data_IF_822053060469
#
_entry.id   IF_822053060469
#
_cell.length_a   1.000
_cell.length_b   1.000
_cell.length_c   1.000
_cell.angle_alpha   90.00
_cell.angle_beta   90.00
_cell.angle_gamma   90.00
#
_symmetry.space_group_name_H-M   'P 1'
#
loop_
_entity.id
_entity.type
_entity.pdbx_description
1 polymer ?
#
# COMPACT_ATOMS: atom_id res chain seq x y z
N UNK A 1 -6.88 -29.05 11.64
CA UNK A 1 -8.34 -28.15 11.51
C UNK A 1 -9.10 -28.87 12.92
N UNK A 2 -9.04 -29.51 13.92
CA UNK A 2 -9.39 -30.06 15.22
C UNK A 2 -10.37 -29.13 15.84
N UNK A 3 -9.67 -27.74 15.71
CA UNK A 3 -9.92 -26.46 16.71
C UNK A 3 -11.60 -25.87 15.90
N UNK A 4 -11.45 -25.49 14.69
CA UNK A 4 -13.06 -25.44 14.24
C UNK A 4 -13.90 -26.34 13.33
N UNK A 5 -13.35 -27.76 14.15
CA UNK A 5 -13.92 -29.23 13.42
C UNK A 5 -14.62 -28.82 12.25
N UNK A 6 -13.95 -28.41 11.42
CA UNK A 6 -14.26 -28.61 9.66
C UNK A 6 -13.07 -29.34 8.89
N UNK A 7 -13.51 -30.29 8.37
CA UNK A 7 -12.72 -30.99 7.11
C UNK A 7 -12.51 -30.22 6.00
N UNK A 8 -11.05 -29.80 5.72
CA UNK A 8 -10.74 -28.97 4.21
C UNK A 8 -11.75 -29.90 3.10
N UNK A 9 -11.79 -31.40 3.06
CA UNK A 9 -12.13 -32.17 1.89
C UNK A 9 -13.53 -32.10 1.36
N UNK A 10 -14.03 -31.04 2.23
CA UNK A 10 -15.48 -30.58 1.77
C UNK A 10 -15.41 -29.06 1.06
N UNK A 11 -14.64 -28.75 0.89
CA UNK A 11 -14.51 -27.14 1.11
C UNK A 11 -13.40 -27.28 -0.66
N UNK A 12 -14.01 -26.75 -1.79
CA UNK A 12 -13.66 -26.52 -3.07
C UNK A 12 -12.51 -24.86 -3.07
N UNK A 13 -12.68 -24.37 -1.89
CA UNK A 13 -11.11 -23.39 -1.50
C UNK A 13 -11.05 -22.86 -0.23
N UNK A 14 -10.08 -22.65 -0.24
CA UNK A 14 -9.38 -22.22 1.13
C UNK A 14 -10.64 -20.70 1.70
N UNK A 15 -10.85 -20.06 1.04
CA UNK A 15 -11.70 -18.79 1.34
C UNK A 15 -13.01 -19.35 1.76
N UNK A 16 -13.88 -20.32 0.97
CA UNK A 16 -14.87 -21.24 1.54
C UNK A 16 -14.47 -21.78 2.90
N UNK A 17 -13.74 -22.49 3.52
CA UNK A 17 -13.66 -23.08 4.61
C UNK A 17 -13.45 -22.09 5.64
N UNK A 18 -12.19 -20.67 5.32
CA UNK A 18 -12.45 -20.07 6.06
C UNK A 18 -13.52 -19.11 6.55
N UNK A 19 -14.46 -19.06 5.65
CA UNK A 19 -16.13 -17.99 5.92
C UNK A 19 -17.00 -19.07 6.64
N UNK A 20 -16.78 -20.69 6.23
CA UNK A 20 -17.28 -21.56 7.09
C UNK A 20 -16.69 -21.63 8.87
N UNK A 21 -15.96 -21.43 8.54
CA UNK A 21 -15.13 -21.45 9.81
C UNK A 21 -15.26 -20.11 10.85
N UNK A 22 -15.42 -18.97 10.11
CA UNK A 22 -15.73 -17.58 10.67
C UNK A 22 -17.14 -17.78 11.23
N UNK A 23 -18.09 -18.06 10.23
CA UNK A 23 -19.10 -18.12 10.66
C UNK A 23 -19.50 -19.53 11.67
N UNK A 24 -19.00 -20.51 11.66
CA UNK A 24 -19.27 -21.65 13.17
C UNK A 24 -18.73 -21.04 14.27
N UNK A 25 -17.60 -19.91 14.37
CA UNK A 25 -16.78 -19.72 15.50
C UNK A 25 -17.45 -18.66 15.99
N UNK A 26 -18.38 -17.54 15.50
CA UNK A 26 -18.77 -16.33 15.98
C UNK A 26 -20.02 -16.66 16.38
N UNK A 27 -20.73 -17.59 15.31
CA UNK A 27 -22.35 -17.30 15.53
C UNK A 27 -23.25 -16.23 14.46
N UNK A 28 -22.35 -14.99 14.07
CA UNK A 28 -22.57 -14.07 13.15
C UNK A 28 -23.93 -14.56 12.44
N UNK A 29 -24.76 -13.66 12.29
CA UNK A 29 -25.78 -13.62 11.07
C UNK A 29 -25.70 -12.66 10.57
N UNK A 30 -25.06 -12.16 9.40
CA UNK A 30 -24.82 -11.61 8.24
C UNK A 30 -26.15 -11.56 7.46
N UNK A 31 -26.65 -10.12 7.32
CA UNK A 31 -27.91 -9.79 6.50
C UNK A 31 -27.57 -9.30 5.21
N UNK A 32 -28.31 -10.19 3.84
CA UNK A 32 -27.72 -10.26 2.65
C UNK A 32 -28.66 -8.60 2.18
N UNK A 33 -28.03 -7.59 1.77
CA UNK A 33 -28.75 -6.84 1.02
C UNK A 33 -29.68 -6.96 -0.22
N UNK A 34 -30.89 -7.14 -0.01
CA UNK A 34 -31.66 -7.02 -0.82
C UNK A 34 -31.72 -5.72 -1.81
N UNK A 35 -31.71 -4.84 -1.63
CA UNK A 35 -31.72 -3.24 -2.25
C UNK A 35 -30.61 -3.45 -3.39
N UNK A 36 -30.97 -3.20 -4.53
CA UNK A 36 -30.08 -2.85 -5.67
C UNK A 36 -29.47 -1.68 -5.61
N UNK A 37 -29.72 -0.28 -4.84
CA UNK A 37 -29.45 0.95 -5.50
C UNK A 37 -28.48 0.82 -3.87
N UNK A 38 -28.87 -0.07 -2.94
CA UNK A 38 -27.80 -0.10 -1.76
C UNK A 38 -26.63 -0.70 -2.17
N UNK A 39 -26.85 -1.78 -2.61
CA UNK A 39 -25.54 -2.98 -3.29
C UNK A 39 -24.45 -1.81 -4.44
N UNK A 40 -25.45 -0.95 -5.16
CA UNK A 40 -24.44 -0.86 -6.15
C UNK A 40 -23.58 0.60 -5.55
N UNK A 41 -24.76 1.39 -4.21
CA UNK A 41 -23.89 2.73 -3.46
C UNK A 41 -22.76 1.98 -3.30
N UNK A 42 -22.34 0.38 -2.76
CA UNK A 42 -21.38 -0.08 -1.87
C UNK A 42 -20.47 -0.33 -2.85
N UNK A 43 -21.23 -1.25 -3.90
CA UNK A 43 -19.70 -1.54 -4.92
C UNK A 43 -18.86 -0.53 -5.00
N UNK A 44 -19.72 0.79 -5.60
CA UNK A 44 -19.46 1.79 -6.23
C UNK A 44 -18.26 2.33 -5.07
N UNK A 45 -18.39 2.17 -3.33
CA UNK A 45 -17.71 2.61 -2.47
C UNK A 45 -16.44 1.81 -2.46
N UNK A 46 -16.58 0.56 -3.00
CA UNK A 46 -15.42 -0.29 -2.27
C UNK A 46 -13.89 -0.17 -3.34
N UNK A 47 -12.99 -0.08 -2.29
CA UNK A 47 -11.43 0.66 -2.63
C UNK A 47 -10.22 -0.29 -2.40
N UNK A 48 -9.75 -0.82 -3.14
CA UNK A 48 -8.87 -1.58 -2.58
C UNK A 48 -7.42 -1.13 -1.99
N UNK A 49 -6.97 -1.56 -1.18
CA UNK A 49 -5.65 -0.97 -0.31
C UNK A 49 -4.73 0.14 -1.17
N UNK A 50 -4.47 1.26 -0.38
CA UNK A 50 -3.84 2.43 -1.37
C UNK A 50 -2.66 2.09 -1.79
N UNK A 51 -2.08 2.64 -2.66
CA UNK A 51 -0.69 2.01 -3.15
C UNK A 51 -0.21 3.16 -4.13
N UNK A 52 0.37 4.18 -3.60
CA UNK A 52 0.78 5.61 -3.87
C UNK A 52 2.35 5.84 -4.17
N UNK A 53 2.43 6.69 -4.08
CA UNK A 53 3.99 6.66 -4.62
C UNK A 53 4.60 7.80 -5.05
N UNK A 54 4.83 8.96 -4.18
CA UNK A 54 4.75 10.81 -4.74
C UNK A 54 6.35 11.09 -4.48
N UNK A 55 8.00 10.63 -4.28
CA UNK A 55 8.88 10.80 -4.36
C UNK A 55 10.31 10.11 -4.84
N UNK A 56 9.99 9.83 -6.31
CA UNK A 56 10.69 9.02 -7.31
C UNK A 56 12.09 8.18 -7.20
N UNK A 57 12.97 9.38 -6.19
CA UNK A 57 14.34 8.77 -5.74
C UNK A 57 14.85 9.29 -4.50
N UNK A 58 15.24 8.51 -3.85
CA UNK A 58 15.98 8.86 -2.54
C UNK A 58 17.74 7.88 -2.02
N UNK A 59 18.20 8.56 -1.59
CA UNK A 59 19.50 8.20 -1.16
C UNK A 59 19.66 8.86 0.22
N UNK A 60 19.67 7.82 1.19
CA UNK A 60 19.99 8.35 2.30
C UNK A 60 21.44 9.02 3.03
N UNK A 61 21.68 9.76 3.86
CA UNK A 61 22.79 10.72 4.14
C UNK A 61 22.58 10.43 5.81
N UNK A 62 22.96 9.59 6.66
CA UNK A 62 23.05 9.82 8.12
C UNK A 62 24.14 8.65 8.65
N UNK A 63 24.54 9.63 9.76
CA UNK A 63 25.50 8.78 11.00
C UNK A 63 25.78 7.07 11.41
N UNK A 64 24.59 6.64 10.62
CA UNK A 64 24.78 5.15 10.53
C UNK A 64 25.53 4.64 9.33
N UNK A 65 25.60 5.15 8.25
CA UNK A 65 26.09 4.61 6.86
C UNK A 65 27.74 5.77 7.05
N UNK A 66 28.48 4.31 6.24
CA UNK A 66 29.82 4.43 6.28
C UNK A 66 30.37 5.71 5.30
N UNK A 67 29.57 6.43 4.34
CA UNK A 67 29.89 7.47 3.73
C UNK A 67 28.69 8.50 4.36
N UNK A 68 28.29 8.96 5.55
CA UNK A 68 27.54 10.06 5.97
C UNK A 68 28.35 11.44 5.73
N UNK A 69 27.84 12.21 5.39
CA UNK A 69 28.26 13.66 5.19
C UNK A 69 27.64 14.52 6.33
N UNK A 70 28.44 15.50 7.35
CA UNK A 70 28.02 16.19 8.41
C UNK A 70 27.86 17.83 7.64
N UNK A 71 28.28 17.87 6.66
CA UNK A 71 27.82 19.28 5.60
C UNK A 71 26.51 19.10 5.06
N UNK A 72 26.16 17.91 4.71
CA UNK A 72 24.39 17.68 4.28
C UNK A 72 23.71 17.56 5.72
N UNK A 73 22.55 17.63 4.98
CA UNK A 73 20.92 17.57 6.09
C UNK A 73 20.98 15.95 6.03
N UNK A 74 20.67 15.96 7.89
CA UNK A 74 20.37 14.17 8.26
C UNK A 74 19.04 13.58 7.47
N UNK A 75 19.10 12.91 6.81
CA UNK A 75 18.19 11.82 5.79
C UNK A 75 18.03 10.73 6.33
N UNK A 76 16.87 10.07 6.25
CA UNK A 76 16.52 8.42 6.62
C UNK A 76 15.46 7.89 6.05
N UNK A 77 15.56 6.32 5.44
CA UNK A 77 14.19 5.74 4.89
C UNK A 77 13.84 4.93 4.73
N UNK A 78 13.28 4.37 5.88
CA UNK A 78 12.31 3.38 6.11
C UNK A 78 11.61 2.66 5.49
N UNK A 79 11.41 0.94 5.61
CA UNK A 79 10.29 0.33 4.90
C UNK A 79 9.37 -0.05 6.21
N UNK A 80 8.13 0.30 6.48
CA UNK A 80 6.76 -0.25 7.27
C UNK A 80 6.10 -0.97 6.50
N UNK A 81 5.49 -2.00 7.69
CA UNK A 81 4.79 -2.80 6.94
C UNK A 81 3.80 -3.37 8.41
N UNK A 82 2.60 -3.25 8.23
CA UNK A 82 1.64 -3.67 9.61
C UNK A 82 1.52 -5.17 9.82
N UNK A 83 1.51 -5.69 11.10
CA UNK A 83 1.64 -6.72 11.14
C UNK A 83 -0.17 -7.14 10.85
N UNK A 84 -0.08 -8.14 10.10
CA UNK A 84 -1.75 -8.39 9.52
C UNK A 84 -2.68 -7.35 9.54
N UNK A 85 -2.58 -6.40 8.53
CA UNK A 85 -3.53 -5.17 8.44
C UNK A 85 -5.02 -5.39 8.58
N UNK A 86 -4.86 -6.43 7.93
CA UNK A 86 -6.71 -6.58 7.76
C UNK A 86 -7.34 -7.29 8.56
N UNK A 87 -6.60 -8.10 9.30
CA UNK A 87 -7.17 -8.76 10.16
C UNK A 87 -7.20 -8.23 11.60
N UNK A 88 -6.32 -7.30 11.42
CA UNK A 88 -6.12 -6.01 13.11
C UNK A 88 -7.67 -5.20 12.83
N UNK A 89 -7.71 -5.09 10.79
CA UNK A 89 -8.51 -3.67 11.01
C UNK A 89 -10.36 -5.18 11.08
N UNK A 90 -10.28 -6.30 11.03
CA UNK A 90 -11.53 -6.95 11.64
C UNK A 90 -11.62 -7.29 13.18
N UNK A 91 -10.42 -7.23 13.71
CA UNK A 91 -10.61 -7.75 15.32
C UNK A 91 -10.57 -6.20 16.33
N UNK A 92 -10.41 -5.15 15.52
CA UNK A 92 -10.56 -3.96 16.59
C UNK A 92 -11.16 -2.85 16.32
N UNK A 93 -12.47 -2.90 15.38
CA UNK A 93 -13.11 -2.09 14.64
C UNK A 93 -14.53 -3.15 14.34
N UNK A 94 -15.78 -2.46 14.32
CA UNK A 94 -16.99 -2.55 14.24
C UNK A 94 -16.95 -2.79 12.90
N UNK A 95 -17.76 -4.27 12.47
CA UNK A 95 -18.02 -4.61 11.51
C UNK A 95 -19.60 -4.19 10.43
N UNK A 96 -20.64 -3.75 9.92
CA UNK A 96 -22.02 -4.08 9.20
C UNK A 96 -22.05 -5.70 9.62
N UNK A 97 -22.96 -5.73 10.38
CA UNK A 97 -23.61 -7.49 10.30
C UNK A 97 -25.14 -7.17 9.43
N UNK A 98 -25.81 -6.45 10.03
CA UNK A 98 -27.39 -6.02 9.75
C UNK A 98 -28.06 -4.88 10.06
N UNK A 99 -29.52 -4.57 9.63
CA UNK A 99 -30.16 -3.16 9.82
C UNK A 99 -29.93 -2.54 8.88
N UNK A 100 -29.29 -3.16 7.53
CA UNK A 100 -28.89 -2.03 6.14
C UNK A 100 -30.71 -1.25 5.96
N UNK A 101 -30.09 -0.10 5.79
CA UNK A 101 -31.28 0.89 5.63
C UNK A 101 -30.56 2.08 4.92
N UNK A 102 -31.84 2.47 4.29
CA UNK A 102 -31.09 4.07 3.86
C UNK A 102 -31.83 5.06 5.15
N UNK A 103 -31.18 6.03 5.36
CA UNK A 103 -31.86 7.33 6.15
C UNK A 103 -33.37 7.90 5.14
N UNK A 104 -34.46 8.23 6.16
CA UNK A 104 -35.41 9.22 5.69
C UNK A 104 -35.16 10.52 5.85
N UNK A 105 -35.58 11.53 4.67
CA UNK A 105 -35.30 12.98 4.58
C UNK A 105 -35.29 13.59 5.68
N UNK A 106 -35.92 13.23 6.92
CA UNK A 106 -36.02 13.88 7.80
C UNK A 106 -34.61 13.80 9.20
N UNK A 107 -34.25 12.24 8.88
CA UNK A 107 -33.34 11.91 9.69
C UNK A 107 -31.85 12.38 8.86
N UNK A 108 -31.69 12.67 7.23
CA UNK A 108 -30.33 13.20 6.64
C UNK A 108 -30.65 14.92 6.80
N UNK A 109 -31.37 15.38 7.60
CA UNK A 109 -31.33 17.00 7.66
C UNK A 109 -31.11 16.81 8.85
N UNK A 110 -31.67 16.40 10.03
CA UNK A 110 -31.51 16.88 11.49
C UNK A 110 -29.59 16.04 11.36
N UNK A 111 -28.78 15.23 10.23
CA UNK A 111 -27.49 14.55 10.58
C UNK A 111 -26.69 15.27 10.83
N UNK A 112 -25.73 15.31 12.32
CA UNK A 112 -24.82 16.07 12.39
C UNK A 112 -23.94 14.74 12.67
N UNK A 113 -23.40 14.76 11.41
CA UNK A 113 -21.89 14.24 11.08
C UNK A 113 -20.73 14.04 12.58
N UNK A 114 -20.63 15.31 12.64
CA UNK A 114 -19.67 15.45 13.97
C UNK A 114 -20.10 15.18 15.94
N UNK A 115 -21.28 14.85 15.55
CA UNK A 115 -21.82 14.54 16.88
C UNK A 115 -21.53 12.64 16.87
N UNK A 116 -21.40 12.15 15.53
CA UNK A 116 -21.38 10.18 15.77
C UNK A 116 -19.73 10.26 16.05
N UNK A 117 -19.82 9.20 17.05
CA UNK A 117 -18.84 8.31 17.87
C UNK A 117 -18.11 7.57 16.95
N UNK A 118 -17.12 7.17 16.61
CA UNK A 118 -16.02 5.84 15.69
C UNK A 118 -16.31 5.14 16.68
N UNK A 119 -16.78 4.43 18.19
CA UNK A 119 -17.11 3.56 18.98
C UNK A 119 -18.62 3.48 18.68
N UNK A 120 -19.56 3.90 17.76
CA UNK A 120 -21.04 3.68 17.97
C UNK A 120 -21.10 2.00 17.36
N UNK A 121 -22.00 1.38 17.43
CA UNK A 121 -22.78 0.00 16.99
C UNK A 121 -23.71 0.57 16.20
N UNK A 122 -24.24 1.98 15.61
CA UNK A 122 -24.88 1.86 14.21
C UNK A 122 -23.35 2.95 13.45
N UNK A 123 -23.25 1.76 12.32
CA UNK A 123 -22.20 2.87 11.34
C UNK A 123 -22.93 3.66 10.06
N UNK A 124 -22.23 4.61 9.60
CA UNK A 124 -22.99 5.17 8.80
C UNK A 124 -22.41 5.30 7.31
N UNK A 125 -22.73 5.20 6.13
CA UNK A 125 -22.19 5.40 4.85
C UNK A 125 -22.99 6.47 4.19
N UNK A 126 -21.86 7.95 4.09
CA UNK A 126 -22.38 8.47 3.05
C UNK A 126 -22.04 8.88 1.78
N UNK A 127 -22.46 9.69 0.67
CA UNK A 127 -22.32 10.10 -0.49
C UNK A 127 -22.32 11.87 0.17
N UNK A 128 -21.18 12.26 0.04
CA UNK A 128 -21.08 13.86 -0.14
C UNK A 128 -20.19 14.75 -0.43
N UNK A 129 -20.83 15.67 -1.12
CA UNK A 129 -19.72 17.08 -1.38
C UNK A 129 -18.41 17.32 -0.40
N UNK A 130 -17.72 16.89 -0.25
CA UNK A 130 -16.42 17.04 0.57
C UNK A 130 -15.44 18.06 -0.27
N UNK A 131 -15.86 19.15 0.33
CA UNK A 131 -14.55 20.84 0.16
C UNK A 131 -13.43 19.87 1.30
N UNK A 132 -11.80 20.15 0.29
CA UNK A 132 -10.63 19.75 0.25
C UNK A 132 -9.74 20.74 0.22
N UNK A 133 -9.43 21.31 1.83
CA UNK A 133 -8.55 22.38 1.82
C UNK A 133 -7.33 22.62 1.45
N UNK A 134 -6.84 23.88 0.13
CA UNK A 134 -5.60 23.91 -0.65
C UNK A 134 -4.43 23.21 -0.07
N UNK A 135 -3.69 23.64 1.29
CA UNK A 135 -3.01 23.67 2.66
C UNK A 135 -3.03 22.15 2.89
N UNK A 136 -4.09 21.86 2.91
CA UNK A 136 -3.84 19.99 3.11
C UNK A 136 -3.04 18.98 2.22
N UNK A 137 -3.40 19.83 1.26
CA UNK A 137 -2.65 19.19 -0.69
C UNK A 137 -1.87 18.87 -0.65
N UNK A 138 -0.62 19.41 0.37
CA UNK A 138 0.97 18.71 0.51
C UNK A 138 1.32 18.09 1.23
N UNK A 139 0.61 18.20 2.54
CA UNK A 139 0.73 17.37 3.79
C UNK A 139 0.15 16.19 3.19
N UNK A 140 -0.72 15.75 3.04
CA UNK A 140 -1.51 14.34 2.38
C UNK A 140 -1.19 14.06 1.38
N UNK A 141 -0.19 14.78 0.70
CA UNK A 141 0.87 14.45 -1.22
C UNK A 141 0.98 12.87 -1.04
N UNK A 142 1.21 12.07 0.34
CA UNK A 142 2.07 10.96 0.32
C UNK A 142 0.89 9.79 0.28
N UNK A 143 -0.42 10.27 1.17
CA UNK A 143 -1.20 9.43 1.24
C UNK A 143 -2.53 10.47 1.11
N UNK A 144 -3.27 10.85 0.19
CA UNK A 144 -4.43 11.79 -0.23
C UNK A 144 -5.62 11.19 0.21
N UNK A 145 -6.45 11.31 0.89
CA UNK A 145 -7.71 11.56 1.36
C UNK A 145 -8.64 11.19 0.37
N UNK A 146 -10.04 10.17 1.02
CA UNK A 146 -10.96 10.31 -0.03
C UNK A 146 -10.71 10.36 -1.50
N UNK A 147 -9.91 8.97 -1.82
CA UNK A 147 -9.76 8.67 -3.30
C UNK A 147 -11.20 8.11 -3.86
N UNK A 148 -11.39 8.93 -4.87
CA UNK A 148 -12.15 8.05 -5.95
C UNK A 148 -12.07 7.67 -6.77
N UNK A 149 -12.43 6.80 -8.09
CA UNK A 149 -11.65 6.11 -8.90
C UNK A 149 -11.87 6.60 -10.56
N UNK A 150 -10.78 7.13 -11.17
CA UNK A 150 -11.28 7.87 -12.15
C UNK A 150 -10.11 7.10 -13.24
N UNK A 151 -10.23 7.18 -14.63
CA UNK A 151 -9.54 7.09 -15.82
C UNK A 151 -8.46 8.13 -16.30
N UNK A 152 -7.81 8.56 -15.71
CA UNK A 152 -6.70 9.11 -16.15
C UNK A 152 -6.77 9.29 -17.74
N UNK A 153 -7.32 10.58 -18.24
CA UNK A 153 -6.54 10.65 -19.55
C UNK A 153 -5.34 11.48 -20.40
N UNK A 154 -4.60 11.31 -21.14
CA UNK A 154 -3.60 11.51 -21.64
C UNK A 154 -3.53 12.95 -21.61
N UNK A 155 -4.77 14.03 -21.87
CA UNK A 155 -4.37 15.61 -21.38
C UNK A 155 -4.39 16.01 -20.12
N UNK A 156 -4.53 14.50 -19.14
CA UNK A 156 -4.44 15.37 -17.80
C UNK A 156 -2.81 15.16 -17.38
N UNK A 157 -2.04 14.27 -18.27
CA UNK A 157 -0.65 13.99 -18.08
C UNK A 157 0.15 15.38 -17.69
N UNK A 158 0.86 15.63 -16.90
CA UNK A 158 1.75 16.21 -16.87
C UNK A 158 2.54 16.66 -18.06
N UNK A 159 3.30 18.10 -18.75
CA UNK A 159 4.36 18.05 -19.79
C UNK A 159 5.21 16.99 -19.43
N UNK A 160 6.11 16.39 -18.44
CA UNK A 160 7.03 15.47 -18.07
C UNK A 160 6.00 14.48 -18.81
N UNK A 161 4.99 14.29 -18.38
CA UNK A 161 4.60 12.23 -18.77
C UNK A 161 4.03 12.84 -20.32
N UNK A 162 4.11 13.24 -20.83
CA UNK A 162 3.21 13.70 -22.04
C UNK A 162 5.09 13.69 -23.00
N UNK A 163 6.27 14.09 -22.77
CA UNK A 163 7.45 13.81 -23.61
C UNK A 163 7.67 13.02 -23.06
N UNK A 164 7.96 12.14 -21.97
CA UNK A 164 8.05 10.81 -21.24
C UNK A 164 6.46 9.80 -21.49
N UNK A 165 6.87 9.30 -22.17
CA UNK A 165 5.88 8.44 -22.91
C UNK A 165 6.19 7.07 -22.56
N UNK A 166 6.64 7.26 -21.47
CA UNK A 166 7.55 6.12 -20.86
C UNK A 166 7.83 6.33 -19.16
N UNK A 167 7.45 6.74 -18.26
CA UNK A 167 6.71 6.22 -17.18
C UNK A 167 7.47 6.48 -16.07
N UNK A 168 7.07 6.44 -14.56
CA UNK A 168 7.48 5.93 -13.35
C UNK A 168 7.48 6.98 -11.78
N UNK A 169 7.26 5.92 -10.56
CA UNK A 169 8.20 6.21 -9.65
C UNK A 169 8.22 6.74 -8.11
N UNK A 170 8.46 6.48 -6.84
CA UNK A 170 8.79 7.02 -5.49
C UNK A 170 9.83 6.43 -4.54
N UNK A 171 9.43 7.17 -3.26
CA UNK A 171 9.54 8.38 -2.19
C UNK A 171 10.04 8.39 -0.94
N UNK A 172 9.95 9.32 0.21
CA UNK A 172 10.99 9.66 1.06
C UNK A 172 10.28 10.61 2.45
N UNK A 173 11.06 10.81 3.33
CA UNK A 173 10.94 11.59 4.57
C UNK A 173 12.50 11.72 4.86
N UNK A 174 12.15 13.03 5.72
CA UNK A 174 13.50 13.97 6.45
C UNK A 174 13.17 14.23 7.95
N UNK A 175 14.41 13.52 8.72
CA UNK A 175 14.43 14.00 10.08
C UNK A 175 15.88 14.10 10.68
N UNK A 176 16.88 14.67 11.72
CA UNK A 176 17.85 14.76 12.02
C UNK A 176 18.10 13.19 12.78
N UNK A 177 17.55 12.60 13.36
CA UNK A 177 17.76 11.28 14.26
C UNK A 177 16.64 10.23 14.20
N UNK A 178 15.78 10.12 13.05
CA UNK A 178 14.57 9.01 12.46
C UNK A 178 14.14 8.02 13.56
N UNK A 179 15.09 7.22 14.20
CA UNK A 179 15.43 5.95 15.43
C UNK A 179 14.75 6.69 16.78
N UNK A 180 15.52 8.25 17.15
CA UNK A 180 14.93 8.76 18.39
C UNK A 180 13.64 9.21 17.99
N UNK A 181 13.35 9.95 17.23
CA UNK A 181 11.84 10.22 16.82
C UNK A 181 11.20 9.11 16.68
N UNK A 182 11.13 8.02 16.08
CA UNK A 182 10.45 7.02 16.18
C UNK A 182 9.89 6.59 17.64
N UNK A 183 11.25 6.06 18.10
CA UNK A 183 10.70 5.78 19.72
C UNK A 183 10.74 6.69 20.72
N UNK A 184 10.22 8.49 20.12
CA UNK A 184 9.93 9.24 21.02
C UNK A 184 7.79 9.33 20.41
N UNK A 185 7.75 9.46 19.54
CA UNK A 185 6.57 9.68 18.79
C UNK A 185 5.60 8.00 18.34
N UNK A 186 5.71 7.02 18.16
CA UNK A 186 5.20 5.76 17.68
C UNK A 186 5.92 4.65 18.28
N UNK A 187 6.93 4.92 19.27
CA UNK A 187 7.21 3.73 20.20
C UNK A 187 5.87 2.33 20.88
N UNK A 188 5.20 3.14 20.97
CA UNK A 188 4.13 2.26 21.53
C UNK A 188 3.08 1.25 20.51
N UNK A 189 3.32 1.62 18.85
CA UNK A 189 2.71 1.31 18.14
C UNK A 189 3.34 0.77 17.19
N UNK A 190 4.97 0.20 17.60
CA UNK A 190 5.54 -0.18 17.20
C UNK A 190 6.23 -1.38 17.60
N UNK A 191 6.31 -3.15 16.27
CA UNK A 191 6.69 -4.13 17.04
C UNK A 191 8.27 -3.93 16.29
N UNK A 192 9.47 -4.15 17.53
CA UNK A 192 10.56 -4.23 17.88
C UNK A 192 11.21 -5.73 17.99
N UNK A 193 10.54 -6.49 17.70
CA UNK A 193 10.72 -7.86 17.83
C UNK A 193 12.17 -8.67 16.82
N UNK A 194 12.00 -8.21 16.04
CA UNK A 194 12.62 -8.93 14.58
C UNK A 194 14.14 -7.91 14.84
N UNK A 195 14.72 -6.79 15.34
CA UNK A 195 15.66 -6.19 15.60
C UNK A 195 16.75 -7.02 16.15
N UNK A 196 18.14 -7.10 15.75
CA UNK A 196 19.10 -8.23 16.62
C UNK A 196 19.02 -8.00 18.00
N UNK A 197 18.72 -9.16 19.32
CA UNK A 197 18.91 -8.88 20.41
C UNK A 197 20.02 -8.21 20.89
N UNK A 198 21.21 -7.58 20.27
CA UNK A 198 22.11 -6.79 20.57
C UNK A 198 21.68 -4.97 20.66
N UNK A 199 20.18 -5.32 19.65
CA UNK A 199 20.08 -3.71 19.82
C UNK A 199 19.67 -2.89 20.77
N UNK A 200 19.93 -1.76 20.87
CA UNK A 200 19.33 -0.55 21.77
C UNK A 200 17.52 -0.81 22.19
N UNK A 201 16.96 -0.82 20.87
CA UNK A 201 15.01 -1.39 21.09
C UNK A 201 14.91 -2.26 20.59
N UNK A 202 15.89 -3.20 20.55
CA UNK A 202 14.86 -4.90 20.47
C UNK A 202 14.00 -4.96 21.84
N UNK A 203 12.82 -5.47 21.57
CA UNK A 203 12.25 -5.91 22.58
C UNK A 203 10.57 -6.68 21.83
N UNK A 204 10.55 -8.03 22.79
CA UNK A 204 9.92 -8.99 22.65
C UNK A 204 7.81 -8.50 22.56
N UNK A 205 8.18 -7.74 23.60
CA UNK A 205 6.41 -7.01 24.22
C UNK A 205 5.54 -7.14 23.02
N UNK A 206 5.56 -6.88 21.96
CA UNK A 206 4.70 -6.47 20.84
C UNK A 206 4.84 -7.79 19.42
N UNK A 207 5.84 -8.60 20.02
CA UNK A 207 6.25 -9.42 18.80
C UNK A 207 4.73 -10.19 18.18
N UNK A 208 4.43 -10.27 16.85
CA UNK A 208 3.60 -10.58 16.06
C UNK A 208 2.63 -10.37 16.75
N UNK A 209 2.46 -9.34 17.27
CA UNK A 209 0.81 -8.88 17.43
C UNK A 209 -0.40 -8.40 16.59
N UNK A 210 -1.06 -8.29 16.67
CA UNK A 210 -2.24 -7.41 15.35
C UNK A 210 -1.77 -5.84 15.66
N UNK A 211 -1.89 -5.06 14.42
CA UNK A 211 -1.73 -3.83 14.63
C UNK A 211 -0.43 -3.25 14.94
N UNK A 212 0.81 -4.17 15.22
CA UNK A 212 1.61 -2.91 15.61
C UNK A 212 2.56 -2.52 14.08
N UNK A 213 3.08 -1.75 13.77
CA UNK A 213 4.24 -1.38 12.87
C UNK A 213 5.71 -1.87 12.68
N UNK A 214 5.84 -2.82 12.06
CA UNK A 214 7.04 -3.91 12.10
C UNK A 214 8.38 -3.27 10.93
N UNK A 215 9.10 -2.80 11.37
CA UNK A 215 10.61 -2.46 10.36
C UNK A 215 10.97 -3.33 9.79
N UNK A 216 10.60 -3.69 8.12
CA UNK A 216 11.19 -4.41 7.26
C UNK A 216 12.40 -5.00 7.17
N UNK A 217 13.52 -3.66 7.32
CA UNK A 217 14.69 -4.08 7.49
C UNK A 217 15.67 -4.29 9.16
N UNK A 218 14.60 -4.47 9.69
CA UNK A 218 15.55 -4.75 11.06
C UNK A 218 15.96 -4.13 12.08
N UNK A 219 15.72 -2.39 12.02
CA UNK A 219 17.06 -1.49 12.00
C UNK A 219 18.40 -1.26 11.31
N UNK A 220 18.42 -1.92 10.15
CA UNK A 220 19.38 -2.04 9.35
C UNK A 220 19.34 -0.63 8.10
N UNK A 221 19.74 0.47 8.33
CA UNK A 221 19.97 1.62 7.47
C UNK A 221 19.33 0.99 6.14
N UNK A 222 18.69 1.64 5.23
CA UNK A 222 18.57 1.19 3.64
C UNK A 222 19.43 2.49 3.39
N UNK A 223 20.06 2.07 2.35
CA UNK A 223 20.96 3.26 1.33
C UNK A 223 21.14 3.61 0.78
N UNK A 224 20.29 3.02 -0.44
CA UNK A 224 19.45 3.76 -1.96
C UNK A 224 18.72 2.85 -2.16
N UNK A 225 17.36 3.31 -2.41
CA UNK A 225 15.70 3.15 -2.84
C UNK A 225 15.96 3.90 -4.05
N UNK A 226 15.09 2.60 -4.95
CA UNK A 226 14.68 3.19 -6.55
C UNK A 226 13.07 1.97 -6.70
N UNK A 227 12.09 2.82 -6.90
CA UNK A 227 10.75 2.26 -7.18
C UNK A 227 9.51 2.34 -7.60
N UNK A 228 9.93 2.10 -9.00
CA UNK A 228 9.82 2.44 -10.61
C UNK A 228 8.04 2.44 -10.48
N UNK A 229 7.28 1.53 -9.86
CA UNK A 229 5.73 2.01 -9.67
C UNK A 229 5.55 1.49 -8.73
N UNK A 230 3.65 1.13 -8.00
CA UNK A 230 3.52 1.04 -6.69
C UNK A 230 3.63 -0.51 -7.00
N UNK A 231 4.39 -1.42 -5.73
CA UNK A 231 4.51 -2.49 -5.55
C UNK A 231 5.43 -3.22 -7.31
N UNK A 232 6.41 -2.17 -7.31
CA UNK A 232 7.63 -2.39 -8.12
C UNK A 232 8.85 -1.67 -7.98
N UNK A 233 9.22 -2.14 -6.83
CA UNK A 233 10.90 -1.00 -6.43
C UNK A 233 12.16 -2.58 -5.96
N UNK A 234 13.04 -1.51 -5.40
CA UNK A 234 13.98 -2.17 -4.84
C UNK A 234 14.82 -0.83 -4.02
N UNK A 235 15.19 -1.90 -2.88
CA UNK A 235 16.37 -0.81 -2.23
C UNK A 235 17.52 -1.59 -1.58
N UNK A 236 18.63 -1.12 -1.04
CA UNK A 236 20.08 -1.76 -0.12
C UNK A 236 19.89 -1.53 1.08
N UNK A 237 20.17 -2.36 1.87
CA UNK A 237 20.19 -2.23 3.05
C UNK A 237 21.62 -3.34 3.43
N UNK A 238 22.89 -2.84 4.71
CA UNK A 238 23.47 -2.88 5.04
C UNK A 238 24.33 -3.96 3.63
N UNK A 239 24.14 -5.54 3.68
CA UNK A 239 24.98 -6.13 2.27
C UNK A 239 23.65 -6.61 1.72
N UNK A 240 22.03 -6.69 2.14
CA UNK A 240 21.26 -7.20 1.70
C UNK A 240 20.46 -6.35 0.28
N UNK A 241 19.38 -6.70 -0.60
CA UNK A 241 18.47 -5.89 -1.17
C UNK A 241 17.74 -6.79 -0.92
N UNK A 242 16.83 -5.67 -1.50
CA UNK A 242 14.86 -6.06 -1.80
C UNK A 242 14.24 -5.74 -2.79
N UNK A 243 14.06 -6.92 -3.41
CA UNK A 243 13.20 -6.79 -4.93
C UNK A 243 11.92 -7.12 -5.14
N UNK A 244 10.94 -6.11 -5.01
CA UNK A 244 9.25 -6.24 -5.86
C UNK A 244 9.25 -5.69 -7.12
N UNK A 245 8.33 -6.62 -7.73
CA UNK A 245 7.45 -6.14 -9.16
C UNK A 245 6.55 -6.84 -9.67
N UNK A 246 5.55 -6.36 -9.11
CA UNK A 246 3.77 -7.05 -9.57
C UNK A 246 3.39 -7.23 -10.42
N UNK A 247 3.15 -8.31 -11.32
CA UNK A 247 2.96 -8.69 -12.50
C UNK A 247 4.03 -9.78 -12.97
N UNK A 248 5.86 -9.35 -12.27
CA UNK A 248 6.59 -10.69 -12.70
C UNK A 248 6.70 -11.95 -11.78
N UNK A 249 7.37 -12.89 -12.59
CA UNK A 249 7.74 -14.09 -11.71
C UNK A 249 8.40 -13.95 -10.51
N UNK A 250 8.14 -14.62 -9.61
CA UNK A 250 9.08 -14.52 -8.02
C UNK A 250 10.24 -14.69 -8.77
N UNK A 251 10.58 -15.97 -9.42
CA UNK A 251 12.25 -16.31 -9.67
C UNK A 251 12.75 -15.94 -10.86
N UNK A 252 12.02 -14.66 -11.53
CA UNK A 252 12.88 -13.45 -12.30
C UNK A 252 13.47 -12.30 -11.51
N UNK A 253 12.11 -11.67 -10.40
CA UNK A 253 12.74 -11.25 -9.19
C UNK A 253 13.85 -11.26 -8.40
N UNK A 254 13.86 -12.52 -7.74
CA UNK A 254 15.44 -13.25 -7.44
C UNK A 254 16.32 -13.45 -7.98
N UNK A 255 15.90 -13.82 -8.75
CA UNK A 255 17.28 -14.55 -9.76
C UNK A 255 18.36 -13.90 -10.91
N UNK A 256 16.94 -12.89 -11.55
CA UNK A 256 17.60 -12.07 -12.79
C UNK A 256 17.86 -11.04 -12.20
N UNK A 257 16.50 -10.18 -11.64
CA UNK A 257 16.70 -8.51 -11.38
C UNK A 257 17.58 -7.99 -10.16
N UNK A 258 18.53 -7.60 -10.68
CA UNK A 258 19.69 -6.85 -9.76
C UNK A 258 18.91 -4.92 -9.61
N UNK A 259 19.15 -4.44 -8.12
CA UNK A 259 19.11 -3.12 -7.96
C UNK A 259 19.76 -2.00 -9.44
N UNK A 260 20.71 -2.46 -9.57
CA UNK A 260 21.65 -2.03 -10.66
C UNK A 260 20.28 -1.78 -11.47
N UNK A 261 19.75 -2.64 -12.19
CA UNK A 261 18.42 -2.84 -13.55
C UNK A 261 17.28 -1.54 -12.97
N UNK A 262 17.08 -2.11 -11.70
CA UNK A 262 15.82 -0.57 -11.12
C UNK A 262 16.24 0.91 -11.28
N UNK A 263 17.93 0.62 -11.40
CA UNK A 263 18.54 2.13 -11.12
C UNK A 263 18.45 2.20 -12.77
N UNK A 264 19.06 1.62 -13.38
CA UNK A 264 19.38 1.54 -14.99
C UNK A 264 17.73 1.79 -15.99
N UNK A 265 16.79 0.93 -15.36
CA UNK A 265 15.74 1.39 -15.95
C UNK A 265 14.56 3.09 -15.59
N UNK A 266 15.57 3.16 -14.48
CA UNK A 266 14.92 4.69 -13.95
C UNK A 266 15.53 5.97 -14.50
N UNK A 267 16.91 5.87 -14.77
CA UNK A 267 18.02 7.35 -14.91
C UNK A 267 18.14 7.06 -16.78
N UNK A 268 17.89 5.79 -17.52
CA UNK A 268 17.56 5.44 -18.86
C UNK A 268 16.57 4.88 -20.05
N UNK A 269 15.90 5.21 -18.65
CA UNK A 269 14.26 4.59 -19.53
C UNK A 269 13.95 3.30 -20.11
N UNK A 270 14.93 2.44 -19.84
CA UNK A 270 15.12 1.32 -20.50
C UNK A 270 14.03 0.15 -20.18
N UNK A 271 12.75 -0.31 -20.81
CA UNK A 271 11.74 -1.28 -20.95
C UNK A 271 12.50 -2.67 -20.67
N UNK A 272 12.50 -3.11 -20.07
CA UNK A 272 13.13 -4.54 -19.33
C UNK A 272 12.54 -5.39 -19.21
N UNK A 273 12.23 -6.28 -21.04
CA UNK A 273 11.34 -7.34 -21.17
C UNK A 273 12.08 -8.98 -20.40
N UNK A 274 11.63 -10.08 -20.17
CA UNK A 274 11.88 -11.29 -19.95
C UNK A 274 10.67 -12.04 -20.72
N UNK A 275 11.58 -13.14 -21.18
CA UNK A 275 11.07 -14.85 -20.92
C UNK A 275 10.40 -15.66 -20.14
N UNK A 276 8.86 -15.28 -19.92
CA UNK A 276 8.19 -16.11 -19.01
C UNK A 276 7.41 -17.40 -19.57
N UNK A 277 7.84 -18.57 -19.43
CA UNK A 277 7.06 -19.99 -19.49
C UNK A 277 5.70 -19.72 -18.95
N UNK A 278 4.79 -20.30 -18.82
CA UNK A 278 3.79 -20.97 -17.82
C UNK A 278 2.68 -22.11 -18.46
N UNK A 279 2.34 -22.20 -18.05
CA UNK A 279 1.40 -23.44 -18.44
C UNK A 279 -0.21 -22.64 -17.74
N UNK A 280 -1.14 -22.41 -18.78
CA UNK A 280 -2.67 -22.28 -18.53
C UNK A 280 -3.90 -23.01 -19.60
N UNK A 281 -4.57 -23.29 -18.95
CA UNK A 281 -5.70 -23.81 -19.55
C UNK A 281 -6.63 -22.54 -20.32
N UNK A 282 -7.04 -23.03 -21.55
CA UNK A 282 -8.21 -22.12 -22.30
C UNK A 282 -9.06 -23.22 -23.01
N UNK A 283 -10.30 -22.99 -22.80
CA UNK A 283 -11.33 -24.26 -23.38
C UNK A 283 -11.18 -25.48 -23.22
N UNK A 284 -10.77 -25.98 -21.90
CA UNK A 284 -10.05 -27.37 -21.54
C UNK A 284 -8.75 -27.89 -21.92
N UNK A 285 -8.38 -27.07 -22.87
CA UNK A 285 -6.78 -27.59 -23.52
C UNK A 285 -5.67 -27.13 -22.38
N UNK A 286 -5.25 -27.82 -22.06
CA UNK A 286 -3.90 -26.88 -21.28
C UNK A 286 -2.78 -26.85 -22.43
N UNK A 287 -1.92 -25.44 -22.35
CA UNK A 287 -0.73 -25.17 -23.21
C UNK A 287 0.17 -24.74 -22.01
N UNK A 288 1.35 -25.35 -22.94
CA UNK A 288 2.67 -23.89 -22.08
C UNK A 288 2.82 -22.72 -23.27
N UNK A 289 2.87 -21.72 -22.72
CA UNK A 289 3.59 -20.81 -23.57
C UNK A 289 4.14 -19.94 -23.02
N UNK A 290 5.72 -19.53 -23.86
CA UNK A 290 6.29 -18.08 -23.50
C UNK A 290 6.03 -16.83 -23.83
N UNK A 291 6.14 -16.48 -23.30
CA UNK A 291 5.85 -14.90 -23.34
C UNK A 291 6.76 -13.58 -23.11
N UNK A 292 7.34 -12.63 -23.82
CA UNK A 292 8.08 -11.71 -23.31
C UNK A 292 7.31 -10.60 -22.84
N UNK A 293 7.39 -10.71 -21.34
CA UNK A 293 6.28 -9.65 -20.43
C UNK A 293 7.16 -8.82 -19.75
N UNK A 294 7.56 -7.61 -20.04
CA UNK A 294 7.69 -6.28 -19.61
C UNK A 294 7.95 -6.82 -18.20
N UNK A 295 9.11 -6.50 -17.62
CA UNK A 295 9.32 -7.15 -16.34
C UNK A 295 9.87 -6.22 -14.95
N UNK A 296 10.15 -5.24 -15.67
CA UNK A 296 10.74 -3.62 -14.92
C UNK A 296 9.80 -2.67 -16.32
N UNK A 297 8.67 -2.21 -16.01
CA UNK A 297 8.11 -1.14 -16.37
C UNK A 297 8.21 -0.16 -15.65
N UNK A 298 8.47 1.39 -16.04
CA UNK A 298 8.10 2.31 -15.16
C UNK A 298 6.91 2.55 -14.70
N UNK A 299 6.04 2.25 -15.53
CA UNK A 299 4.90 3.49 -15.41
C UNK A 299 4.29 3.87 -13.84
N UNK A 300 3.88 4.65 -14.26
CA UNK A 300 3.41 5.61 -13.17
C UNK A 300 1.78 6.38 -13.47
N UNK A 301 0.92 6.54 -13.75
CA UNK A 301 -0.26 7.18 -14.16
C UNK A 301 -1.17 7.43 -12.99
N UNK A 302 -1.12 6.96 -11.58
CA UNK A 302 -1.59 7.22 -10.91
C UNK A 302 -1.79 8.57 -9.43
N UNK A 303 -0.43 9.50 -10.51
CA UNK A 303 0.16 10.74 -10.22
C UNK A 303 0.22 11.53 -10.95
N UNK A 304 0.60 13.02 -11.02
CA UNK A 304 1.01 13.65 -11.95
C UNK A 304 2.58 13.63 -11.38
N UNK A 305 3.14 13.47 -12.67
CA UNK A 305 4.56 13.86 -12.04
C UNK A 305 5.13 15.55 -12.54
N UNK A 306 5.69 15.71 -11.51
CA UNK A 306 6.27 17.28 -11.65
C UNK A 306 7.70 17.40 -12.45
N UNK A 307 8.37 16.23 -12.22
CA UNK A 307 9.23 15.99 -12.70
C UNK A 307 10.16 14.85 -12.03
N UNK A 308 11.57 14.23 -12.40
CA UNK A 308 12.03 12.87 -12.46
C UNK A 308 12.18 12.30 -11.24
N UNK A 309 11.76 13.39 -9.80
CA UNK A 309 12.07 13.30 -8.43
C UNK A 309 10.64 13.45 -7.73
N UNK A 310 9.87 14.02 -8.77
CA UNK A 310 8.65 14.32 -7.04
C UNK A 310 7.27 14.30 -8.11
N UNK A 311 6.40 13.82 -7.76
CA UNK A 311 5.11 13.54 -8.09
C UNK A 311 3.83 14.22 -6.60
N UNK A 312 2.29 14.32 -7.61
CA UNK A 312 1.61 14.73 -7.02
C UNK A 312 0.23 14.36 -7.27
N UNK A 313 -0.39 14.01 -5.83
CA UNK A 313 -1.91 13.87 -6.14
C UNK A 313 -2.83 14.64 -7.43
N UNK A 314 -3.61 13.59 -8.28
CA UNK A 314 -4.27 14.70 -9.43
C UNK A 314 -5.38 15.04 -8.29
N UNK A 315 -5.61 16.65 -8.79
CA UNK A 315 -6.44 17.28 -8.15
C UNK A 315 -5.53 18.40 -6.64
N UNK A 316 -4.35 18.39 -6.80
CA UNK A 316 -3.25 19.03 -6.08
C UNK A 316 -3.45 20.61 -6.63
N UNK A 317 -3.98 21.34 -6.06
CA UNK A 317 -3.72 22.86 -6.19
C UNK A 317 -2.39 23.07 -6.72
N UNK A 318 -1.53 22.82 -6.93
CA UNK A 318 -0.04 22.87 -7.77
C UNK A 318 -0.07 22.88 -8.93
N UNK A 319 -1.59 21.70 -9.67
CA UNK A 319 -1.28 21.32 -10.83
C UNK A 319 -1.94 22.28 -11.42
N UNK A 320 -1.61 23.51 -12.35
CA UNK A 320 -2.12 23.91 -13.25
C UNK A 320 -2.71 23.55 -14.38
N UNK A 321 -4.27 23.86 -14.38
CA UNK A 321 -4.92 22.99 -15.84
C UNK A 321 -4.35 24.67 -16.90
#
# INVERSE_FOLDING_TARGET
>A
MNYFELDPVHFYTIPSLTWSAEIKTTNVTLELLTDIDMYLMLESGIRGGMCLVSKRFSKANNKYLENFDEMSPSKYIISLDVNNLYGTAMAFYNLPESEFRFLDQNEIQEFDLMSVRSDSNVGYILEVDLYYPPELHSEHNSFPMAPHHEAITFDMLSPYQKEIYTDSLCLEVLTDDFYNDLVKKIKNLMDFSNYDASHKYHSTKHQSLLGYLKDETKGVPIKEFCALRPKMYSYTFGKENKKTAKGTKKSVVQNVLKHEMYLNVFKNDHLIKNKKSSIISKNHTVSTIQQNKTSLCSFYDKMYLCDEIECLAYGNVSIRK
#
